data_IF_895620102138
#
_entry.id   IF_895620102138
#
_cell.length_a   1.000
_cell.length_b   1.000
_cell.length_c   1.000
_cell.angle_alpha   90.00
_cell.angle_beta   90.00
_cell.angle_gamma   90.00
#
_symmetry.space_group_name_H-M   'P 1'
#
loop_
_entity.id
_entity.type
_entity.pdbx_description
1 polymer ?
#
# COMPACT_ATOMS: atom_id res chain seq x y z
N UNK A 1 -0.57 14.06 -8.28
CA UNK A 1 -1.11 14.26 -7.56
C UNK A 1 -1.49 13.17 -5.96
N UNK A 2 -0.36 13.67 -5.64
CA UNK A 2 -0.59 12.36 -4.26
C UNK A 2 -1.52 13.20 -2.95
N UNK A 3 -3.21 12.38 -2.73
CA UNK A 3 -3.94 12.92 -1.61
C UNK A 3 -3.60 12.15 -0.64
N UNK A 4 -2.71 12.25 0.47
CA UNK A 4 -2.40 11.51 1.31
C UNK A 4 -3.37 12.19 2.13
N UNK A 5 -3.92 13.27 2.32
CA UNK A 5 -4.95 14.22 3.27
C UNK A 5 -5.59 13.06 3.85
N UNK A 6 -6.25 12.09 3.83
CA UNK A 6 -6.98 11.23 4.38
C UNK A 6 -7.96 10.01 3.38
N UNK A 7 -6.84 9.02 2.98
CA UNK A 7 -7.37 7.80 2.58
C UNK A 7 -8.36 6.69 3.96
N UNK A 8 -9.34 6.46 3.30
CA UNK A 8 -9.86 5.32 4.32
C UNK A 8 -10.79 4.17 3.63
N UNK A 9 -9.58 3.80 2.32
CA UNK A 9 -9.92 2.44 1.89
C UNK A 9 -9.19 1.56 2.58
N UNK A 10 -9.24 0.35 2.82
CA UNK A 10 -9.03 -0.85 3.53
C UNK A 10 -8.38 -2.28 2.20
N UNK A 11 -8.74 -1.63 1.05
CA UNK A 11 -8.27 -2.74 -0.08
C UNK A 11 -6.30 -2.85 -0.27
N UNK A 12 -5.55 -3.54 -1.02
CA UNK A 12 -4.34 -3.49 -1.54
C UNK A 12 -4.17 -2.41 -2.06
N UNK A 13 -3.08 -1.40 -2.01
CA UNK A 13 -2.70 -0.15 -1.79
C UNK A 13 -2.86 0.78 -1.37
N UNK A 14 -3.68 0.46 -0.13
CA UNK A 14 -3.96 1.44 1.13
C UNK A 14 -3.78 1.42 2.69
N UNK A 15 -4.83 1.45 3.91
CA UNK A 15 -4.25 0.94 4.60
C UNK A 15 -4.82 -0.57 5.10
N UNK A 16 -3.73 -1.34 5.89
CA UNK A 16 -4.32 -2.43 6.43
C UNK A 16 -5.46 -2.55 7.44
N UNK A 17 -6.85 -3.12 7.26
CA UNK A 17 -7.51 -3.25 8.10
C UNK A 17 -7.59 -4.25 9.57
N UNK A 18 -7.75 -4.00 10.49
CA UNK A 18 -7.21 -4.35 11.65
C UNK A 18 -7.99 -5.71 11.99
N UNK A 19 -8.69 -6.31 10.70
CA UNK A 19 -8.97 -7.61 10.58
C UNK A 19 -7.89 -8.68 10.03
N UNK A 20 -7.70 -7.95 8.89
CA UNK A 20 -6.82 -8.24 8.13
C UNK A 20 -5.05 -8.25 8.90
N UNK A 21 -4.95 -7.18 9.60
CA UNK A 21 -3.84 -7.49 10.38
C UNK A 21 -4.20 -9.00 11.58
N UNK A 22 -5.15 -9.13 12.66
CA UNK A 22 -4.86 -9.89 13.15
C UNK A 22 -4.67 -11.74 12.62
N UNK A 23 -5.44 -11.95 11.43
CA UNK A 23 -5.47 -12.56 10.99
C UNK A 23 -4.02 -13.05 9.98
N UNK A 24 -3.24 -12.03 9.67
CA UNK A 24 -1.95 -11.78 9.38
C UNK A 24 -0.85 -12.08 10.18
N UNK A 25 -1.06 -11.58 11.60
CA UNK A 25 -0.20 -12.02 12.92
C UNK A 25 0.62 -13.35 12.69
N UNK A 26 -1.20 -13.80 12.62
CA UNK A 26 -0.96 -15.69 12.77
C UNK A 26 -0.61 -16.47 11.57
N UNK A 27 -0.26 -15.98 11.31
CA UNK A 27 0.73 -16.99 9.88
C UNK A 27 2.54 -17.03 10.07
N UNK A 28 2.76 -18.13 9.68
CA UNK A 28 3.92 -18.27 9.95
C UNK A 28 4.71 -17.67 8.15
N UNK A 29 3.93 -17.35 7.14
CA UNK A 29 4.23 -17.78 6.01
C UNK A 29 4.75 -15.78 5.79
N UNK A 30 5.86 -15.53 5.87
CA UNK A 30 6.60 -14.29 5.72
C UNK A 30 8.42 -14.51 5.51
N UNK A 31 8.32 -14.03 3.82
CA UNK A 31 9.94 -14.17 3.17
C UNK A 31 10.42 -12.70 3.12
N UNK A 32 11.89 -13.15 3.15
CA UNK A 32 12.55 -11.72 3.26
C UNK A 32 12.65 -10.89 1.27
N UNK A 33 12.56 -10.14 1.80
CA UNK A 33 12.41 -9.30 0.30
C UNK A 33 13.22 -7.99 0.15
N UNK A 34 13.65 -7.78 -1.00
CA UNK A 34 14.68 -6.43 -1.33
C UNK A 34 13.22 -6.16 -1.64
N UNK A 35 13.49 -3.99 -1.08
CA UNK A 35 12.16 -3.52 -1.79
C UNK A 35 12.72 -2.20 -2.59
N UNK A 36 12.54 -1.94 -3.39
CA UNK A 36 12.62 -0.51 -4.03
C UNK A 36 11.48 0.56 -4.24
N UNK A 37 11.81 1.73 -4.17
CA UNK A 37 10.40 2.27 -4.20
C UNK A 37 11.03 3.63 -5.17
N UNK A 38 10.06 3.66 -6.33
CA UNK A 38 10.51 4.15 -7.29
C UNK A 38 9.31 5.47 -7.41
N UNK A 39 9.92 6.69 -6.94
CA UNK A 39 9.24 7.98 -6.06
C UNK A 39 8.53 9.26 -7.26
N UNK A 40 9.56 8.39 -8.90
CA UNK A 40 8.86 9.43 -9.65
C UNK A 40 7.64 8.94 -10.41
N UNK A 41 8.12 7.20 -10.48
CA UNK A 41 6.90 6.60 -11.37
C UNK A 41 5.73 5.83 -10.08
N UNK A 42 6.13 7.06 -8.82
CA UNK A 42 5.14 6.47 -7.36
C UNK A 42 5.02 4.59 -7.57
N UNK A 43 6.03 3.83 -7.74
CA UNK A 43 5.54 2.59 -8.29
C UNK A 43 6.71 1.87 -6.65
N UNK A 44 6.60 0.25 -6.67
CA UNK A 44 7.06 -0.15 -5.71
C UNK A 44 7.94 -1.85 -6.08
N UNK A 45 9.03 -1.72 -6.58
CA UNK A 45 9.88 -2.74 -6.99
C UNK A 45 10.02 -3.80 -5.63
N UNK A 46 9.09 -5.04 -5.56
CA UNK A 46 9.41 -6.12 -4.92
C UNK A 46 10.40 -7.24 -5.74
N UNK A 47 11.17 -7.58 -4.82
CA UNK A 47 12.17 -8.39 -5.66
C UNK A 47 12.08 -9.49 -4.88
N UNK A 48 11.92 -10.64 -5.28
CA UNK A 48 12.29 -12.08 -4.52
C UNK A 48 13.24 -13.44 -5.37
N UNK A 49 14.03 -13.71 -4.69
CA UNK A 49 14.72 -14.61 -5.57
C UNK A 49 14.92 -14.37 -7.02
N UNK A 50 15.58 -13.02 -6.96
CA UNK A 50 15.67 -12.24 -8.37
C UNK A 50 14.51 -12.22 -9.09
N UNK A 51 13.80 -12.45 -8.96
CA UNK A 51 12.45 -12.37 -9.75
C UNK A 51 11.37 -10.79 -9.32
N UNK A 52 11.15 -9.54 -10.07
CA UNK A 52 10.93 -8.53 -10.01
C UNK A 52 9.21 -8.52 -10.03
N UNK A 53 8.23 -7.77 -8.83
CA UNK A 53 7.40 -7.52 -8.88
C UNK A 53 6.90 -6.20 -8.95
N UNK A 54 5.77 -6.04 -9.72
CA UNK A 54 6.10 -4.07 -9.59
C UNK A 54 4.59 -4.41 -8.70
N UNK A 55 4.61 -3.50 -7.98
CA UNK A 55 3.75 -2.97 -7.05
C UNK A 55 3.28 -1.49 -6.73
N UNK A 56 2.13 -1.21 -5.92
CA UNK A 56 1.74 0.51 -6.01
C UNK A 56 0.73 0.48 -4.38
N UNK A 57 1.50 1.72 -3.61
CA UNK A 57 1.12 2.06 -2.57
C UNK A 57 0.43 3.29 -2.31
N UNK A 58 -1.10 3.62 -1.99
CA UNK A 58 -1.34 5.36 -2.29
C UNK A 58 -0.21 6.35 -1.83
N UNK A 59 0.72 6.05 -0.42
CA UNK A 59 1.44 6.75 0.15
C UNK A 59 3.12 6.59 -0.22
N UNK A 60 3.85 6.53 -1.62
CA UNK A 60 4.81 5.75 -1.62
C UNK A 60 6.01 6.64 -0.98
N UNK A 61 5.73 7.90 -0.42
CA UNK A 61 6.57 8.89 0.36
C UNK A 61 6.97 7.87 1.62
N UNK A 62 5.46 7.56 2.08
CA UNK A 62 5.33 6.95 3.54
C UNK A 62 6.28 5.71 4.05
N UNK A 63 6.06 5.04 2.67
CA UNK A 63 6.97 3.48 2.45
C UNK A 63 8.23 4.08 2.40
N UNK A 64 8.89 4.82 1.47
CA UNK A 64 9.88 4.81 1.23
C UNK A 64 10.73 5.51 2.35
N UNK A 65 10.04 6.69 3.27
CA UNK A 65 10.82 7.02 4.64
C UNK A 65 11.01 4.92 5.87
N UNK A 66 9.40 4.59 5.97
CA UNK A 66 9.95 3.45 6.39
C UNK A 66 10.99 2.24 6.36
N UNK A 67 11.53 2.62 5.14
CA UNK A 67 12.22 1.59 3.90
C UNK A 67 13.59 2.36 5.01
N UNK A 68 13.86 3.78 4.84
CA UNK A 68 15.50 4.36 5.27
C UNK A 68 15.74 4.06 6.94
N UNK A 69 14.52 3.97 7.15
CA UNK A 69 14.65 3.61 8.82
C UNK A 69 14.51 2.05 9.26
N UNK A 70 15.14 1.49 7.80
CA UNK A 70 14.54 0.20 8.82
C UNK A 70 15.55 -1.08 9.43
N UNK A 71 14.98 -1.59 10.77
CA UNK A 71 16.17 -2.00 11.09
C UNK A 71 17.04 -3.55 11.16
N UNK A 72 15.91 -4.43 9.82
CA UNK A 72 16.19 -5.77 9.19
C UNK A 72 15.53 -5.39 7.83
N UNK A 73 15.92 -6.56 7.46
CA UNK A 73 15.15 -7.07 6.24
C UNK A 73 13.88 -6.63 5.71
N UNK A 74 12.95 -6.26 4.82
CA UNK A 74 11.83 -6.51 4.66
C UNK A 74 11.09 -7.30 4.02
N UNK A 75 9.65 -7.92 4.92
CA UNK A 75 9.43 -9.69 4.63
C UNK A 75 7.89 -9.04 4.04
N UNK A 76 7.61 -9.78 3.45
CA UNK A 76 6.52 -10.40 2.60
C UNK A 76 5.49 -11.01 2.47
N UNK A 77 4.33 -11.05 2.76
CA UNK A 77 3.39 -12.09 2.93
C UNK A 77 2.50 -11.82 1.69
N UNK A 78 2.86 -13.15 0.63
CA UNK A 78 2.29 -13.08 -0.23
C UNK A 78 0.51 -12.85 -0.50
N UNK A 79 -0.10 -14.18 0.33
CA UNK A 79 -1.32 -14.24 0.63
C UNK A 79 -2.20 -12.88 1.05
N UNK A 80 -1.56 -11.95 1.53
CA UNK A 80 -2.12 -11.16 2.21
C UNK A 80 -1.44 -9.45 1.57
N UNK A 81 -1.00 -9.53 0.18
CA UNK A 81 -0.34 -8.20 -0.54
C UNK A 81 0.57 -7.76 1.01
N UNK A 82 0.87 -7.78 2.01
CA UNK A 82 1.07 -7.16 2.33
C UNK A 82 2.80 -7.05 2.74
N UNK A 83 3.77 -5.82 2.82
CA UNK A 83 4.71 -6.04 3.22
C UNK A 83 4.99 -5.39 4.68
N UNK A 84 5.61 -6.16 5.46
CA UNK A 84 6.46 -5.95 6.60
C UNK A 84 7.77 -4.50 6.29
N UNK A 85 8.24 -3.94 7.23
CA UNK A 85 9.01 -3.25 7.13
C UNK A 85 9.35 -2.85 8.61
N UNK A 86 10.63 -4.15 9.09
CA UNK A 86 11.08 -3.96 10.27
C UNK A 86 11.91 -2.56 10.55
N UNK A 87 11.07 -2.18 12.06
CA UNK A 87 11.06 -0.92 12.63
C UNK A 87 10.19 0.67 12.21
N UNK A 88 9.89 0.12 10.47
CA UNK A 88 9.26 1.49 10.38
C UNK A 88 7.70 2.06 11.00
N UNK A 89 7.40 1.47 11.96
CA UNK A 89 6.45 2.42 12.78
C UNK A 89 6.88 3.66 13.78
N UNK A 90 8.48 3.79 13.41
CA UNK A 90 9.21 5.04 13.92
C UNK A 90 9.07 6.03 13.13
N UNK A 91 8.49 5.74 12.02
CA UNK A 91 8.52 6.57 10.57
C UNK A 91 6.93 7.05 10.52
N UNK A 92 6.95 8.27 9.87
CA UNK A 92 5.85 9.25 9.58
C UNK A 92 4.26 8.78 9.84
N UNK A 93 3.88 7.09 9.06
CA UNK A 93 3.12 6.62 9.11
C UNK A 93 2.49 6.12 10.85
N UNK A 94 3.57 5.89 11.47
CA UNK A 94 3.11 4.90 12.46
C UNK A 94 3.13 3.71 12.30
N UNK A 95 3.32 2.99 11.34
CA UNK A 95 2.77 1.39 10.66
C UNK A 95 4.46 0.76 9.99
N UNK A 96 4.18 -0.27 10.74
CA UNK A 96 5.33 -1.32 10.24
C UNK A 96 4.75 -1.86 9.28
N UNK A 97 3.36 -1.78 8.36
CA UNK A 97 2.66 -3.14 7.46
C UNK A 97 1.92 -1.59 6.38
N UNK A 98 2.52 -2.19 5.49
CA UNK A 98 1.79 -1.52 3.88
C UNK A 98 0.97 -2.16 3.30
N UNK A 99 -0.22 -2.05 2.88
CA UNK A 99 -1.02 -3.24 2.06
C UNK A 99 -0.54 -3.09 0.10
N UNK A 100 0.30 -3.71 -0.36
CA UNK A 100 0.44 -3.36 -1.61
C UNK A 100 -0.31 -3.74 -2.80
N UNK A 101 -0.54 -2.86 -4.06
CA UNK A 101 -1.81 -3.37 -4.75
C UNK A 101 -0.95 -4.22 -5.62
N UNK A 102 -1.54 -4.46 -6.59
CA UNK A 102 -0.81 -5.23 -8.13
C UNK A 102 -1.22 -3.93 -8.71
N UNK A 103 -0.98 -3.32 -10.01
CA UNK A 103 -0.96 -2.80 -10.93
C UNK A 103 -2.17 -2.83 -11.58
N UNK A 104 -2.74 -4.34 -11.79
CA UNK A 104 -3.84 -4.35 -12.14
C UNK A 104 -5.27 -4.00 -11.60
N UNK A 105 -4.80 -4.08 -10.61
CA UNK A 105 -5.46 -3.87 -9.03
C UNK A 105 -6.09 -2.63 -8.27
N UNK A 106 -5.14 -1.76 -9.30
CA UNK A 106 -5.10 -0.31 -8.03
C UNK A 106 -6.61 0.19 -8.57
N UNK A 107 -7.03 0.83 -6.81
CA UNK A 107 -8.22 1.57 -6.66
C UNK A 107 -7.84 2.79 -6.67
N UNK A 108 -9.10 3.76 -6.31
CA UNK A 108 -8.66 5.27 -5.91
C UNK A 108 -8.77 5.00 -4.71
N UNK A 109 -8.31 6.23 -3.86
CA UNK A 109 -8.65 6.51 -2.14
C UNK A 109 -10.37 6.85 -1.89
N UNK A 110 -10.77 6.34 -1.19
CA UNK A 110 -11.93 6.64 -0.53
C UNK A 110 -11.62 7.85 0.24
N UNK A 111 -12.66 9.05 -0.16
CA UNK A 111 -11.84 10.07 1.04
C UNK A 111 -13.48 10.30 1.71
N UNK A 112 -13.29 10.80 3.02
CA UNK A 112 -14.12 11.27 3.57
C UNK A 112 -15.61 12.65 2.95
N UNK A 113 -16.78 12.53 2.79
CA UNK A 113 -17.31 13.09 1.59
C UNK A 113 -17.55 13.56 0.61
N UNK A 114 -16.96 12.47 -0.41
CA UNK A 114 -16.71 12.36 -1.39
C UNK A 114 -17.34 10.86 -1.86
N UNK A 115 -19.10 10.82 -1.81
CA UNK A 115 -19.56 9.77 -2.69
C UNK A 115 -19.31 9.74 -4.17
N UNK A 116 -19.01 8.47 -4.49
CA UNK A 116 -19.74 8.50 -5.67
C UNK A 116 -20.79 8.84 -6.77
N UNK A 117 -20.77 10.32 -7.12
CA UNK A 117 -21.45 10.79 -8.37
C UNK A 117 -20.69 10.93 -9.03
N UNK A 118 -20.74 9.35 -9.75
CA UNK A 118 -20.87 9.40 -11.32
C UNK A 118 -22.30 8.59 -11.69
N UNK A 119 -22.66 9.41 -12.64
CA UNK A 119 -23.70 9.21 -13.15
C UNK A 119 -25.18 9.92 -12.16
N UNK A 120 -25.80 11.50 -12.44
CA UNK A 120 -26.80 11.90 -13.67
C UNK A 120 -26.56 13.26 -13.87
N UNK A 121 -27.49 13.14 -15.07
CA UNK A 121 -27.45 14.90 -15.38
C UNK A 121 -26.21 15.05 -16.88
N UNK A 122 -25.95 13.90 -17.66
CA UNK A 122 -26.06 14.12 -19.49
C UNK A 122 -27.47 13.74 -19.35
N UNK A 123 -28.36 14.30 -19.34
CA UNK A 123 -29.83 14.32 -20.46
C UNK A 123 -30.71 15.60 -20.14
N UNK A 124 -30.87 16.37 -21.17
CA UNK A 124 -32.11 17.63 -21.65
C UNK A 124 -30.86 18.48 -21.67
N UNK A 125 -30.30 19.07 -22.56
CA UNK A 125 -31.04 19.31 -23.80
C UNK A 125 -32.55 20.49 -23.83
N UNK A 126 -32.60 21.46 -23.95
CA UNK A 126 -33.36 21.92 -24.82
C UNK A 126 -32.60 23.95 -24.73
#
# INVERSE_FOLDING_TARGET
MSTHLRCHSYTPGHRVHWIHFRRMVEMDYWVDVEVHVDRDLELIHLIREGKQQLLWFHDVAALAAALEIAVDAPQWCPRYSTLMVPGGFQGPTGSSFFYLARLDRVHPCLRPGLSRSAEDQVASSE
#
